data_IF_011811328648
#
_entry.id   IF_011811328648
#
_cell.length_a   1.000
_cell.length_b   1.000
_cell.length_c   1.000
_cell.angle_alpha   90.00
_cell.angle_beta   90.00
_cell.angle_gamma   90.00
#
_symmetry.space_group_name_H-M   'P 1'
#
loop_
_entity.id
_entity.type
_entity.pdbx_description
1 polymer ?
#
# COMPACT_ATOMS: atom_id res chain seq x y z
N UNK A 1 -1.46 -12.59 -17.67
CA UNK A 1 -0.91 -13.71 -16.19
C UNK A 1 -0.78 -15.24 -16.96
N UNK A 2 -1.77 -15.72 -17.48
CA UNK A 2 -1.90 -17.43 -17.82
C UNK A 2 -1.23 -17.37 -18.63
N UNK A 3 -1.24 -16.85 -20.28
CA UNK A 3 -0.41 -16.57 -21.55
C UNK A 3 1.27 -17.06 -20.98
N UNK A 4 1.21 -15.52 -20.23
CA UNK A 4 2.72 -15.27 -19.67
C UNK A 4 3.58 -16.38 -18.98
N UNK A 5 2.67 -17.31 -18.75
CA UNK A 5 3.09 -18.16 -17.25
C UNK A 5 3.14 -19.74 -18.17
N UNK A 6 1.99 -19.66 -18.82
CA UNK A 6 2.79 -21.15 -20.01
C UNK A 6 3.47 -20.61 -21.22
N UNK A 7 4.01 -19.35 -21.58
CA UNK A 7 4.52 -18.85 -22.94
C UNK A 7 6.55 -18.31 -21.82
N UNK A 8 6.23 -19.02 -20.40
CA UNK A 8 7.75 -18.66 -19.67
C UNK A 8 8.08 -17.50 -19.64
N UNK A 9 7.45 -16.12 -20.22
CA UNK A 9 8.05 -14.85 -20.14
C UNK A 9 7.28 -13.98 -18.27
N UNK A 10 7.87 -13.02 -18.51
CA UNK A 10 7.73 -12.00 -17.50
C UNK A 10 6.12 -11.79 -17.35
N UNK A 11 5.58 -11.70 -16.25
CA UNK A 11 4.47 -11.28 -15.93
C UNK A 11 4.22 -9.89 -16.17
N UNK A 12 3.41 -9.25 -17.43
CA UNK A 12 2.82 -7.78 -17.49
C UNK A 12 2.01 -7.42 -16.07
N UNK A 13 2.23 -5.76 -16.54
CA UNK A 13 1.78 -5.27 -14.93
C UNK A 13 -0.02 -5.21 -14.93
N UNK A 14 0.04 -5.55 -13.42
CA UNK A 14 -1.49 -5.57 -13.18
C UNK A 14 -1.80 -3.82 -13.98
N UNK A 15 -3.40 -4.08 -14.89
CA UNK A 15 -3.86 -3.21 -14.71
C UNK A 15 -5.10 -3.07 -14.14
N UNK A 16 -5.90 -1.85 -14.24
CA UNK A 16 -7.14 -1.70 -13.86
C UNK A 16 -7.98 -2.49 -13.90
N UNK A 17 -8.62 -2.84 -12.65
CA UNK A 17 -9.56 -4.11 -12.61
C UNK A 17 -10.76 -3.95 -13.19
N UNK A 18 -11.63 -5.20 -13.94
CA UNK A 18 -12.91 -4.34 -14.28
C UNK A 18 -14.41 -3.85 -13.33
N UNK A 19 -14.24 -4.40 -12.15
CA UNK A 19 -15.02 -4.52 -10.71
C UNK A 19 -14.93 -2.89 -11.02
N UNK A 20 -13.70 -1.99 -10.84
CA UNK A 20 -13.22 -1.01 -10.69
C UNK A 20 -14.02 0.04 -11.63
N UNK A 21 -14.30 -0.41 -12.82
CA UNK A 21 -14.30 0.26 -14.15
C UNK A 21 -16.08 0.70 -13.99
N UNK A 22 -16.55 -0.82 -13.90
CA UNK A 22 -18.02 -0.89 -13.41
C UNK A 22 -18.77 0.38 -12.04
N UNK A 23 -18.00 -0.04 -10.85
CA UNK A 23 -18.05 1.32 -10.25
C UNK A 23 -18.15 2.72 -10.26
N UNK A 24 -16.88 2.59 -11.47
CA UNK A 24 -16.74 4.15 -12.19
C UNK A 24 -18.05 4.51 -13.13
N UNK A 25 -18.60 3.78 -13.47
CA UNK A 25 -19.45 3.90 -14.21
C UNK A 25 -21.37 3.70 -13.62
N UNK A 26 -21.20 3.30 -12.50
CA UNK A 26 -22.35 3.25 -11.74
C UNK A 26 -22.59 4.75 -10.94
N UNK A 27 -21.04 4.80 -10.61
CA UNK A 27 -21.40 6.41 -9.73
C UNK A 27 -21.39 7.61 -10.83
N UNK A 28 -21.29 7.38 -11.85
CA UNK A 28 -21.54 8.72 -13.31
C UNK A 28 -23.10 8.19 -13.76
N UNK A 29 -23.96 7.08 -13.18
CA UNK A 29 -25.28 7.59 -13.75
C UNK A 29 -25.95 7.38 -12.12
N UNK A 30 -25.24 7.93 -11.19
CA UNK A 30 -25.31 8.92 -10.35
C UNK A 30 -25.59 10.00 -10.28
N UNK A 31 -25.32 10.53 -11.27
CA UNK A 31 -25.01 12.01 -12.10
C UNK A 31 -23.93 12.56 -11.38
N UNK A 32 -23.06 11.83 -10.57
CA UNK A 32 -21.32 12.13 -9.82
C UNK A 32 -20.53 12.23 -11.17
N UNK A 33 -19.67 13.12 -11.14
CA UNK A 33 -18.61 13.38 -12.17
C UNK A 33 -17.19 12.67 -11.67
N UNK A 34 -16.74 11.67 -12.14
CA UNK A 34 -15.57 11.03 -11.42
C UNK A 34 -14.60 10.96 -12.91
N UNK A 35 -13.22 11.56 -12.20
CA UNK A 35 -12.28 12.21 -13.13
C UNK A 35 -10.89 11.23 -12.38
N UNK A 36 -10.62 10.15 -13.01
CA UNK A 36 -9.75 9.72 -11.84
C UNK A 36 -8.16 10.31 -12.71
N UNK A 37 -7.35 11.02 -11.64
CA UNK A 37 -6.37 11.45 -11.57
C UNK A 37 -5.16 10.51 -11.34
N UNK A 38 -4.21 10.47 -12.04
CA UNK A 38 -3.14 9.45 -12.28
C UNK A 38 -2.79 9.32 -10.84
N UNK A 39 -2.06 7.88 -11.05
CA UNK A 39 -1.34 7.44 -9.67
C UNK A 39 0.30 8.11 -10.26
N UNK A 40 0.96 9.29 -8.85
CA UNK A 40 2.21 9.36 -8.71
C UNK A 40 3.07 8.00 -7.98
N UNK A 41 3.13 7.14 -8.99
CA UNK A 41 4.27 6.05 -8.59
C UNK A 41 5.53 6.70 -8.35
N UNK A 42 6.08 6.79 -6.88
CA UNK A 42 6.89 7.21 -6.45
C UNK A 42 7.35 5.68 -6.58
N UNK A 43 8.54 5.00 -7.37
CA UNK A 43 9.36 3.77 -7.66
C UNK A 43 9.61 3.81 -6.44
N UNK A 44 9.09 2.22 -5.54
CA UNK A 44 9.79 1.22 -5.01
C UNK A 44 11.20 1.42 -4.77
N UNK A 45 11.85 2.73 -4.67
CA UNK A 45 13.36 2.45 -4.37
C UNK A 45 13.25 2.04 -2.64
N UNK A 46 13.77 0.96 -2.05
CA UNK A 46 14.17 1.07 -0.54
C UNK A 46 14.69 2.61 -0.09
N UNK A 47 13.98 3.06 -0.24
CA UNK A 47 14.31 4.86 0.75
C UNK A 47 13.16 5.14 1.70
N UNK A 48 12.90 4.52 2.78
CA UNK A 48 12.16 5.23 3.90
C UNK A 48 12.82 6.25 3.61
N UNK A 49 11.90 7.25 3.58
CA UNK A 49 11.25 8.60 3.83
C UNK A 49 12.51 8.72 5.01
N UNK A 50 13.60 10.20 4.98
CA UNK A 50 14.32 10.00 6.47
C UNK A 50 13.73 10.24 7.72
N UNK A 51 13.59 9.55 8.54
CA UNK A 51 12.67 9.52 9.81
C UNK A 51 12.73 10.61 10.73
N UNK A 52 13.47 11.70 10.25
CA UNK A 52 13.76 13.07 10.13
C UNK A 52 12.14 13.38 10.51
N UNK A 53 11.52 13.58 9.06
CA UNK A 53 10.39 13.91 8.39
C UNK A 53 8.98 13.63 9.06
N UNK A 54 9.20 12.34 9.13
CA UNK A 54 8.15 11.54 10.58
C UNK A 54 8.21 11.91 11.40
N UNK A 55 8.98 12.47 12.46
CA UNK A 55 9.27 13.03 13.32
C UNK A 55 8.33 14.25 13.69
N UNK A 56 9.39 15.09 13.14
CA UNK A 56 8.67 16.69 12.61
C UNK A 56 7.40 16.96 12.41
N UNK A 57 6.40 16.03 11.57
CA UNK A 57 5.08 15.36 11.48
C UNK A 57 4.30 15.49 12.67
N UNK A 58 4.97 14.37 13.50
CA UNK A 58 4.30 13.45 14.75
C UNK A 58 4.75 14.70 15.47
N UNK A 59 5.54 15.74 15.85
CA UNK A 59 5.78 16.99 16.88
C UNK A 59 4.58 17.83 16.30
N UNK A 60 4.47 18.58 15.27
CA UNK A 60 3.09 18.91 14.51
C UNK A 60 2.02 18.57 14.92
N UNK A 61 1.79 17.80 14.58
CA UNK A 61 0.53 16.99 15.08
C UNK A 61 0.18 16.58 16.53
N UNK A 62 0.91 16.80 17.55
CA UNK A 62 0.62 16.91 18.86
C UNK A 62 0.28 15.30 19.66
N UNK A 63 1.18 14.42 18.71
CA UNK A 63 0.86 12.89 19.14
C UNK A 63 2.37 12.66 19.52
N UNK A 64 2.10 12.46 20.55
CA UNK A 64 3.21 11.80 21.67
C UNK A 64 3.07 10.23 21.15
N UNK A 65 4.25 10.15 20.44
CA UNK A 65 4.79 8.68 20.32
C UNK A 65 5.39 8.07 21.71
N UNK A 66 4.33 7.49 22.16
CA UNK A 66 4.98 6.48 23.09
C UNK A 66 5.70 5.39 22.49
N UNK A 67 6.32 4.94 22.54
CA UNK A 67 7.11 3.42 22.61
C UNK A 67 6.96 3.15 23.55
N UNK A 68 5.99 2.49 23.74
CA UNK A 68 5.92 0.92 23.93
C UNK A 68 6.96 -0.19 24.20
N UNK A 69 7.99 -1.08 25.12
CA UNK A 69 8.94 -1.94 24.92
C UNK A 69 8.38 -2.78 24.21
N UNK A 70 6.77 -3.43 23.92
CA UNK A 70 6.42 -4.40 22.79
C UNK A 70 6.62 -3.86 21.26
N UNK A 71 6.59 -2.19 21.48
CA UNK A 71 6.76 -1.71 19.89
C UNK A 71 7.91 -1.59 19.20
N UNK A 72 8.69 -1.96 20.34
CA UNK A 72 10.43 -2.04 19.95
C UNK A 72 11.14 -3.23 19.89
N UNK A 73 10.06 -4.06 20.01
CA UNK A 73 10.84 -5.75 20.41
C UNK A 73 10.17 -6.21 18.91
N UNK A 74 12.33 -7.44 18.03
CA UNK A 74 11.97 -7.31 16.94
C UNK A 74 10.70 -8.81 16.44
N UNK A 75 10.29 -8.97 17.97
CA UNK A 75 9.60 -11.03 17.88
C UNK A 75 8.02 -9.74 18.26
N UNK A 76 7.22 -9.95 17.22
CA UNK A 76 6.06 -10.00 17.12
C UNK A 76 4.87 -10.87 18.31
N UNK A 77 4.35 -10.27 19.16
CA UNK A 77 3.01 -11.15 19.83
C UNK A 77 2.37 -12.34 19.41
N UNK A 78 2.60 -12.25 18.29
CA UNK A 78 1.83 -13.50 16.97
C UNK A 78 2.98 -14.55 16.61
N UNK A 79 3.97 -14.29 16.85
CA UNK A 79 5.30 -15.89 16.67
C UNK A 79 4.67 -17.05 17.42
N UNK A 80 3.97 -18.02 16.81
CA UNK A 80 3.80 -19.10 16.83
C UNK A 80 5.38 -19.92 17.10
N UNK A 81 5.65 -20.64 18.10
CA UNK A 81 7.06 -21.61 18.16
C UNK A 81 6.81 -22.49 17.08
N UNK A 82 7.45 -22.88 16.18
CA UNK A 82 7.05 -24.24 15.37
C UNK A 82 8.53 -25.62 16.21
N UNK A 83 7.33 -25.74 16.92
CA UNK A 83 7.88 -26.98 17.58
C UNK A 83 8.18 -28.07 16.59
N UNK A 84 9.90 -28.55 16.70
CA UNK A 84 10.18 -29.74 15.38
C UNK A 84 9.29 -31.03 16.33
#
# INVERSE_FOLDING_TARGET
AFEAIVKGVDIPEATVPESFKVLVRELNSLCLSIEPKGAVVVPETEEAAPIAQAKELAEAAGAVVVPTEELLSPAGPMEIEQHE
#
